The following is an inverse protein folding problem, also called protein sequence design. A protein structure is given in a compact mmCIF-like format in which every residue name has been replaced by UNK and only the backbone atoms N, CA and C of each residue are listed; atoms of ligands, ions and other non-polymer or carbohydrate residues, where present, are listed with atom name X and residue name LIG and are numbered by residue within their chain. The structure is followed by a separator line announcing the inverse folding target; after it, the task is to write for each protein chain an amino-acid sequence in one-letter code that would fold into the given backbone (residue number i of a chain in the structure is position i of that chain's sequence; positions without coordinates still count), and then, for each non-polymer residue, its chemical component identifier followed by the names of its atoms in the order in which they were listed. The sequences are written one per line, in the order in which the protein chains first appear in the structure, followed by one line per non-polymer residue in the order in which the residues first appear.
data_IF_057275868572
#
_entry.id   IF_057275868572
#
_cell.length_a   1.000
_cell.length_b   1.000
_cell.length_c   1.000
_cell.angle_alpha   90.00
_cell.angle_beta   90.00
_cell.angle_gamma   90.00
#
_symmetry.space_group_name_H-M   'P 1'
#
loop_
_entity.id
_entity.type
_entity.pdbx_description
1 polymer ?
#
# COMPACT_ATOMS: atom_id res chain seq x y z
N UNK A 1 14.97 31.54 -7.21
CA UNK A 1 16.05 32.33 -6.22
C UNK A 1 15.83 31.12 -5.29
N UNK A 2 16.86 30.08 -4.65
CA UNK A 2 17.29 29.30 -3.18
C UNK A 2 17.66 30.38 -2.61
N UNK A 3 16.81 30.91 -1.56
CA UNK A 3 17.58 31.20 -0.36
C UNK A 3 18.65 29.87 0.46
N UNK A 4 20.00 30.26 0.20
CA UNK A 4 20.56 29.68 2.00
C UNK A 4 20.28 29.54 2.45
N UNK A 5 20.02 29.33 3.62
CA UNK A 5 19.96 29.33 4.93
C UNK A 5 21.46 28.66 5.79
N UNK A 6 21.77 29.78 6.08
CA UNK A 6 22.92 30.13 7.06
C UNK A 6 23.48 28.99 7.97
N UNK A 7 24.40 28.29 8.50
CA UNK A 7 24.53 27.24 9.81
C UNK A 7 24.23 28.11 10.81
N UNK A 8 24.30 29.20 10.93
CA UNK A 8 23.63 30.35 12.10
C UNK A 8 22.19 30.22 12.63
N UNK A 9 21.21 30.41 11.50
CA UNK A 9 20.05 30.37 11.58
C UNK A 9 19.45 28.82 11.44
N UNK A 10 20.15 28.13 10.95
CA UNK A 10 19.61 26.75 11.52
C UNK A 10 20.04 25.96 12.97
N UNK A 11 21.09 26.27 13.17
CA UNK A 11 21.69 26.43 14.88
C UNK A 11 20.40 27.09 15.65
N UNK A 12 19.99 28.00 15.54
CA UNK A 12 18.96 29.30 16.13
C UNK A 12 17.44 27.92 15.96
N UNK A 13 17.38 27.97 15.18
CA UNK A 13 15.99 27.51 14.64
C UNK A 13 15.72 26.07 15.48
N UNK A 14 17.41 25.54 15.51
CA UNK A 14 17.39 24.56 16.85
C UNK A 14 16.86 24.76 18.24
N UNK A 15 17.53 25.69 18.38
CA UNK A 15 17.82 25.99 20.06
C UNK A 15 16.38 26.80 20.04
N UNK A 16 15.63 27.17 19.36
CA UNK A 16 14.22 27.87 19.89
C UNK A 16 13.38 26.49 19.76
N UNK A 17 13.87 25.61 19.00
CA UNK A 17 12.60 24.17 19.00
C UNK A 17 12.61 23.24 20.47
N UNK A 18 14.14 23.31 21.18
CA UNK A 18 14.09 22.81 22.05
C UNK A 18 13.76 23.69 23.08
N UNK A 19 13.93 24.72 23.19
CA UNK A 19 13.37 25.59 24.37
C UNK A 19 11.59 25.71 24.18
N UNK A 20 11.16 25.43 22.96
CA UNK A 20 10.07 25.09 22.68
C UNK A 20 9.28 23.96 23.47
N UNK A 21 9.90 22.54 22.96
CA UNK A 21 9.80 21.28 23.81
C UNK A 21 10.00 21.67 24.67
N UNK A 22 11.09 21.81 25.85
CA UNK A 22 11.46 22.04 27.04
C UNK A 22 10.22 22.99 27.80
N UNK A 23 9.75 23.23 27.53
CA UNK A 23 8.65 24.42 28.32
C UNK A 23 7.19 23.60 27.94
N UNK A 24 7.38 22.55 27.49
CA UNK A 24 5.88 21.75 26.99
C UNK A 24 5.07 22.76 26.71
N UNK A 25 5.08 24.00 25.71
CA UNK A 25 4.18 24.55 24.97
C UNK A 25 4.01 23.99 23.25
N UNK A 26 4.81 22.77 23.02
CA UNK A 26 5.06 22.26 22.28
C UNK A 26 3.60 21.39 22.22
N UNK A 27 2.31 21.43 22.11
CA UNK A 27 1.79 20.43 21.98
C UNK A 27 1.55 19.85 20.53
N UNK A 28 2.37 18.34 20.54
CA UNK A 28 1.68 18.21 18.80
C UNK A 28 0.54 17.85 18.45
N UNK A 29 -0.37 18.66 17.79
CA UNK A 29 -1.75 18.73 17.74
C UNK A 29 -2.21 17.00 17.46
N UNK A 30 -3.42 16.79 18.20
CA UNK A 30 -3.70 15.40 18.30
C UNK A 30 -3.96 14.12 17.18
N UNK A 31 -3.97 15.60 15.85
CA UNK A 31 -3.83 14.20 14.56
C UNK A 31 -2.46 14.78 13.99
N UNK A 32 -1.15 15.03 14.45
CA UNK A 32 -0.07 14.22 14.18
C UNK A 32 -0.24 12.82 14.60
N UNK A 33 -0.93 12.13 13.65
CA UNK A 33 -1.08 10.35 14.01
C UNK A 33 0.17 10.21 13.56
N UNK A 34 0.99 9.51 14.08
CA UNK A 34 1.94 8.59 13.61
C UNK A 34 1.93 7.76 12.53
N UNK A 35 2.49 7.92 11.16
CA UNK A 35 2.78 6.80 10.08
C UNK A 35 2.35 5.87 11.07
N UNK A 36 1.57 5.23 10.03
CA UNK A 36 0.77 3.29 10.74
C UNK A 36 2.24 3.33 10.93
N UNK A 37 2.10 2.35 11.86
CA UNK A 37 3.77 1.43 12.24
C UNK A 37 4.29 0.78 10.89
N UNK A 38 5.90 0.91 11.14
CA UNK A 38 6.63 0.14 10.16
C UNK A 38 5.52 -1.38 9.93
N UNK A 39 5.34 -1.89 8.82
CA UNK A 39 4.84 -3.30 8.54
C UNK A 39 5.58 -4.31 9.05
N UNK A 40 5.04 -5.13 9.98
CA UNK A 40 5.80 -5.79 10.47
C UNK A 40 5.56 -7.59 9.35
N UNK A 41 7.39 -7.94 9.23
CA UNK A 41 7.63 -9.25 8.78
C UNK A 41 6.74 -10.91 9.67
N UNK A 42 6.04 -11.30 8.74
CA UNK A 42 5.35 -12.56 9.43
C UNK A 42 5.56 -13.77 8.83
N UNK A 43 6.30 -14.83 9.61
CA UNK A 43 7.20 -15.60 8.73
C UNK A 43 6.78 -17.07 9.53
N UNK A 44 6.37 -17.84 9.06
CA UNK A 44 6.06 -19.14 9.21
C UNK A 44 5.22 -19.85 8.92
N UNK A 45 4.13 -20.31 9.01
CA UNK A 45 3.41 -21.57 8.50
C UNK A 45 1.90 -21.36 9.27
N UNK A 46 1.67 -20.55 10.24
CA UNK A 46 -0.10 -19.93 11.06
C UNK A 46 0.17 -18.62 10.95
N UNK A 47 -0.66 -17.66 10.55
CA UNK A 47 -0.59 -16.61 10.51
C UNK A 47 -2.19 -15.96 10.72
N UNK A 48 -2.31 -15.06 11.87
CA UNK A 48 -3.64 -14.14 11.79
C UNK A 48 -3.46 -13.01 11.40
N UNK A 49 -4.42 -12.81 11.00
CA UNK A 49 -4.62 -11.62 10.18
C UNK A 49 -5.95 -10.75 10.14
N UNK A 50 -5.87 -9.40 10.96
CA UNK A 50 -7.46 -8.72 10.96
C UNK A 50 -7.13 -7.65 9.94
N UNK A 51 -8.54 -8.09 9.27
CA UNK A 51 -8.90 -6.63 8.59
C UNK A 51 -9.63 -6.15 9.36
N UNK A 52 -9.34 -4.38 9.32
CA UNK A 52 -10.15 -3.48 10.02
C UNK A 52 -10.31 -2.33 9.86
N UNK A 53 -10.56 -0.58 10.14
CA UNK A 53 -10.47 0.83 9.95
C UNK A 53 -9.23 0.89 10.96
N UNK A 54 -8.49 1.92 10.57
CA UNK A 54 -7.41 2.49 11.02
C UNK A 54 -7.14 4.03 10.40
N UNK A 55 -7.24 5.15 11.68
CA UNK A 55 -6.97 6.33 11.27
C UNK A 55 -5.33 6.52 10.19
N UNK A 56 -5.64 6.88 9.22
CA UNK A 56 -4.33 7.37 8.79
C UNK A 56 -4.02 8.68 8.57
N UNK A 57 -2.64 9.25 7.89
CA UNK A 57 -2.88 10.53 7.63
C UNK A 57 -1.10 10.55 6.78
N UNK A 58 -1.83 10.48 5.30
CA UNK A 58 -0.34 9.66 4.16
C UNK A 58 -0.52 11.71 3.61
N UNK A 59 -1.56 12.35 3.87
CA UNK A 59 -1.44 13.78 2.19
C UNK A 59 -1.63 14.72 3.07
N UNK A 60 -1.35 14.49 4.65
CA UNK A 60 -1.69 15.91 5.18
C UNK A 60 -3.35 16.24 5.79
N UNK A 61 -4.05 15.39 5.79
CA UNK A 61 -5.28 15.00 5.86
C UNK A 61 -5.63 14.11 6.45
N UNK A 62 -6.52 14.01 7.61
CA UNK A 62 -6.88 12.83 8.22
C UNK A 62 -7.61 12.28 7.34
N UNK A 63 -7.74 10.67 7.68
CA UNK A 63 -8.85 9.86 6.96
C UNK A 63 -8.64 8.44 7.35
N UNK A 64 -9.56 7.31 7.00
CA UNK A 64 -9.22 6.54 7.74
C UNK A 64 -9.39 5.11 6.44
N UNK A 65 -8.40 4.86 6.90
CA UNK A 65 -7.94 3.52 5.99
C UNK A 65 -8.76 2.31 6.10
N UNK A 66 -8.79 1.25 5.64
CA UNK A 66 -9.30 0.04 5.71
C UNK A 66 -7.44 -0.79 5.55
N UNK A 67 -7.02 -1.64 6.66
CA UNK A 67 -6.16 -1.98 7.06
C UNK A 67 -5.91 -3.41 7.49
N UNK A 68 -4.89 -3.88 6.81
CA UNK A 68 -4.40 -5.45 7.32
C UNK A 68 -3.54 -5.35 8.96
N UNK A 69 -4.17 -5.55 9.88
CA UNK A 69 -2.98 -6.04 11.46
C UNK A 69 -2.74 -4.13 11.48
N UNK A 70 -3.27 -3.24 11.33
CA UNK A 70 -3.61 -1.87 11.82
C UNK A 70 -2.17 -1.04 10.57
N UNK A 71 -1.89 -1.78 9.32
CA UNK A 71 -0.95 -1.03 8.82
C UNK A 71 -1.64 -0.89 7.15
N UNK A 72 -0.79 0.08 6.68
CA UNK A 72 -0.60 0.43 5.12
C UNK A 72 0.86 0.39 4.61
N UNK A 73 1.51 -0.40 3.73
CA UNK A 73 0.97 -1.85 3.22
C UNK A 73 0.46 -2.76 4.74
N UNK A 74 -0.40 -3.71 4.61
CA UNK A 74 -0.59 -4.55 5.78
C UNK A 74 1.18 -5.90 5.50
N UNK A 75 1.05 -6.52 6.60
CA UNK A 75 1.97 -7.19 7.19
C UNK A 75 3.17 -8.42 5.22
N UNK A 76 4.43 -8.17 5.55
CA UNK A 76 4.94 -8.82 4.83
C UNK A 76 4.73 -10.34 5.38
N UNK A 77 4.07 -11.34 4.11
CA UNK A 77 3.98 -12.38 4.82
C UNK A 77 5.76 -13.26 3.76
N UNK A 78 6.17 -13.95 4.47
CA UNK A 78 7.46 -14.47 4.34
C UNK A 78 7.24 -16.22 4.65
N UNK A 79 6.86 -16.46 3.51
CA UNK A 79 6.69 -18.38 3.66
C UNK A 79 8.21 -18.95 2.67
N UNK A 80 7.17 -20.30 2.69
CA UNK A 80 8.77 -21.58 2.18
C UNK A 80 8.21 -21.96 1.25
N UNK A 81 8.23 -22.14 -0.28
CA UNK A 81 7.78 -23.14 -1.07
C UNK A 81 8.10 -24.88 -0.33
N UNK A 82 6.54 -25.59 -0.74
CA UNK A 82 6.42 -26.94 -0.12
C UNK A 82 6.22 -26.91 1.13
N UNK A 83 5.98 -25.64 1.97
CA UNK A 83 5.15 -25.88 3.24
C UNK A 83 3.70 -25.62 3.34
N UNK A 84 2.94 -25.97 4.18
CA UNK A 84 1.49 -25.71 4.05
C UNK A 84 1.03 -25.03 5.37
N UNK A 85 0.74 -23.90 4.95
CA UNK A 85 0.28 -22.25 5.38
C UNK A 85 -0.70 -22.66 5.64
N UNK A 86 -1.35 -21.51 6.72
CA UNK A 86 -2.92 -21.57 7.33
C UNK A 86 -3.05 -20.18 8.09
N UNK A 87 -3.98 -19.42 7.26
CA UNK A 87 -4.33 -18.02 7.52
C UNK A 87 -5.92 -17.79 7.99
N UNK A 88 -5.41 -17.43 9.58
CA UNK A 88 -7.16 -17.44 10.08
C UNK A 88 -7.61 -15.52 9.47
N UNK A 89 -8.06 -15.01 8.61
CA UNK A 89 -8.62 -14.37 8.33
C UNK A 89 -9.57 -13.29 9.29
N UNK A 90 -9.46 -12.65 9.60
CA UNK A 90 -10.72 -12.10 10.36
C UNK A 90 -11.43 -10.89 10.08
N UNK A 91 -12.59 -10.35 9.74
CA UNK A 91 -13.42 -9.19 9.51
C UNK A 91 -13.65 -8.46 10.41
N UNK A 92 -13.52 -7.02 10.94
CA UNK A 92 -13.65 -6.39 11.64
C UNK A 92 -14.51 -4.67 10.96
N UNK A 93 -14.82 -4.95 9.68
CA UNK A 93 -15.28 -4.07 8.80
C UNK A 93 -16.55 -4.09 8.87
N UNK A 94 -17.50 -3.20 8.77
CA UNK A 94 -19.08 -3.30 8.70
C UNK A 94 -19.31 -3.69 7.14
N UNK A 95 -18.42 -3.88 6.04
CA UNK A 95 -19.16 -5.09 5.37
C UNK A 95 -18.20 -5.86 4.83
N UNK A 96 -18.59 -7.04 3.56
CA UNK A 96 -18.01 -8.22 3.49
C UNK A 96 -16.33 -7.88 3.09
N UNK A 97 -15.40 -8.34 3.10
CA UNK A 97 -14.12 -8.31 2.42
C UNK A 97 -13.72 -9.84 2.08
N UNK A 98 -12.14 -9.71 1.80
CA UNK A 98 -11.72 -10.68 1.23
C UNK A 98 -10.14 -11.01 0.99
N UNK A 99 -9.41 -11.59 0.85
CA UNK A 99 -8.00 -11.51 0.94
C UNK A 99 -7.75 -12.98 -0.83
N UNK A 100 -7.51 -11.99 -1.98
CA UNK A 100 -6.53 -12.71 -2.79
C UNK A 100 -5.33 -12.56 -2.92
N UNK A 101 -5.35 -13.68 -3.32
CA UNK A 101 -3.42 -14.58 -3.59
C UNK A 101 -2.73 -13.90 -4.69
N UNK A 102 -2.06 -13.30 -4.96
CA UNK A 102 -2.13 -12.87 -6.39
C UNK A 102 -0.89 -13.16 -6.82
N UNK A 103 -1.59 -13.97 -7.86
CA UNK A 103 -0.13 -14.97 -8.99
C UNK A 103 -0.19 -15.69 -8.31
N UNK A 104 -0.50 -16.54 -7.60
CA UNK A 104 -0.66 -17.86 -6.83
C UNK A 104 -1.56 -19.16 -7.38
N UNK A 105 -0.71 -20.44 -7.47
CA UNK A 105 -1.74 -21.61 -8.02
C UNK A 105 -1.99 -22.17 -6.93
N UNK A 106 -3.19 -22.34 -6.63
CA UNK A 106 -3.84 -22.84 -5.18
C UNK A 106 -5.81 -23.44 -5.75
N UNK A 107 -5.62 -23.94 -4.38
CA UNK A 107 -7.02 -24.56 -4.88
C UNK A 107 -8.04 -23.40 -5.01
N UNK A 108 -9.21 -23.33 -6.11
CA UNK A 108 -10.41 -22.18 -6.16
C UNK A 108 -11.08 -21.55 -5.01
N UNK A 109 -11.14 -22.37 -3.40
CA UNK A 109 -12.19 -21.94 -2.46
C UNK A 109 -10.84 -21.17 -1.70
N UNK A 110 -9.89 -21.14 -2.40
CA UNK A 110 -8.39 -20.52 -1.09
C UNK A 110 -7.99 -19.28 -1.56
N UNK A 111 -8.45 -19.42 -3.19
CA UNK A 111 -8.27 -17.99 -4.79
C UNK A 111 -8.92 -16.66 -3.55
N UNK A 112 -10.32 -16.87 -3.17
CA UNK A 112 -10.23 -15.47 -1.91
C UNK A 112 -11.02 -14.26 -2.83
N UNK A 113 -11.18 -14.70 -4.57
CA UNK A 113 -12.28 -14.19 -5.17
C UNK A 113 -14.02 -14.68 -5.04
N UNK A 114 -14.36 -13.71 -3.92
CA UNK A 114 -15.92 -13.88 -4.12
C UNK A 114 -16.59 -14.46 -5.04
N UNK A 115 -17.65 -14.77 -4.98
CA UNK A 115 -18.65 -15.07 -6.19
C UNK A 115 -18.68 -16.43 -6.69
N UNK A 116 -17.73 -17.42 -6.80
CA UNK A 116 -17.85 -18.47 -7.41
C UNK A 116 -17.57 -19.92 -6.08
N UNK A 117 -16.72 -19.85 -5.67
CA UNK A 117 -16.07 -20.75 -4.86
C UNK A 117 -15.80 -20.26 -3.79
N UNK A 118 -16.27 -18.75 -3.22
CA UNK A 118 -16.08 -17.82 -2.09
C UNK A 118 -16.92 -17.49 -2.14
N UNK A 119 -17.58 -16.83 -0.55
CA UNK A 119 -18.79 -16.28 -0.47
C UNK A 119 -17.71 -14.79 -0.07
N UNK A 120 -17.07 -14.63 0.48
CA UNK A 120 -16.49 -13.46 1.47
C UNK A 120 -16.59 -13.56 2.58
N UNK A 121 -16.01 -12.64 3.48
CA UNK A 121 -15.79 -12.76 5.15
C UNK A 121 -16.85 -11.97 5.34
N UNK A 122 -17.93 -11.99 5.79
CA UNK A 122 -18.99 -11.58 6.43
C UNK A 122 -18.13 -10.47 8.08
N UNK A 123 -18.69 -9.68 7.94
CA UNK A 123 -19.06 -8.33 9.39
C UNK A 123 -18.39 -9.76 10.62
N UNK A 124 -17.57 -9.79 11.34
CA UNK A 124 -17.07 -10.33 12.55
C UNK A 124 -17.05 -11.34 11.99
N UNK A 125 -17.30 -11.88 11.14
CA UNK A 125 -16.72 -13.16 10.70
C UNK A 125 -15.37 -13.88 10.42
N UNK A 126 -15.00 -15.13 10.23
CA UNK A 126 -13.45 -15.46 9.89
C UNK A 126 -13.84 -16.31 8.88
N UNK A 127 -12.73 -16.34 7.73
CA UNK A 127 -12.35 -17.64 7.08
C UNK A 127 -10.82 -18.32 6.90
N UNK A 128 -10.77 -19.29 7.14
CA UNK A 128 -9.20 -20.16 7.28
C UNK A 128 -9.03 -20.35 5.60
N UNK A 129 -7.86 -19.89 5.29
CA UNK A 129 -6.87 -20.09 4.31
C UNK A 129 -5.79 -21.00 4.66
N UNK A 130 -6.23 -22.36 3.71
CA UNK A 130 -5.09 -23.70 4.16
C UNK A 130 -5.14 -24.32 3.09
N UNK A 131 -3.26 -23.63 3.00
CA UNK A 131 -3.01 -24.82 0.93
C UNK A 131 -1.47 -24.92 0.99
N UNK A 132 -0.93 -25.92 0.43
CA UNK A 132 0.19 -25.98 -0.12
C UNK A 132 0.91 -24.85 -0.67
N UNK A 133 1.73 -24.62 -0.40
CA UNK A 133 2.84 -23.91 -1.30
C UNK A 133 3.75 -24.20 -2.26
N UNK A 134 3.15 -23.99 -3.54
CA UNK A 134 3.86 -24.83 -4.23
C UNK A 134 5.09 -24.29 -5.85
N UNK A 135 5.36 -22.91 -5.55
CA UNK A 135 5.76 -21.58 -5.86
C UNK A 135 6.70 -20.97 -5.00
N UNK A 136 8.07 -20.43 -5.49
CA UNK A 136 8.72 -19.15 -4.89
C UNK A 136 8.66 -18.19 -5.90
N UNK A 137 9.27 -17.15 -5.22
CA UNK A 137 8.84 -15.53 -5.93
C UNK A 137 8.48 -14.49 -4.84
N UNK A 138 8.63 -13.62 -5.55
CA UNK A 138 7.93 -12.15 -5.40
C UNK A 138 6.13 -11.79 -5.52
N UNK A 139 5.26 -11.59 -4.35
CA UNK A 139 4.18 -11.94 -4.87
C UNK A 139 3.67 -10.38 -3.92
N UNK A 140 2.34 -10.70 -4.25
CA UNK A 140 1.48 -9.66 -3.34
C UNK A 140 -0.18 -10.45 -2.92
N UNK A 141 -0.64 -9.77 -1.81
CA UNK A 141 -1.83 -10.30 -1.44
C UNK A 141 -2.83 -8.95 -1.14
N UNK A 142 -4.46 -8.69 -1.78
CA UNK A 142 -5.15 -7.54 -1.49
C UNK A 142 -6.67 -8.23 -1.29
N UNK A 143 -7.52 -7.08 -0.99
CA UNK A 143 -8.95 -7.29 -1.63
C UNK A 143 -9.95 -7.54 -2.68
N UNK A 144 -10.30 -8.71 -2.78
CA UNK A 144 -11.21 -8.38 -3.51
C UNK A 144 -12.43 -8.50 -3.80
N UNK A 145 -12.39 -7.64 -2.72
CA UNK A 145 -14.35 -6.81 -2.31
C UNK A 145 -14.08 -5.55 -2.41
N UNK A 146 -15.01 -4.84 -3.46
CA UNK A 146 -15.23 -3.57 -3.74
C UNK A 146 -14.38 -2.86 -4.14
N UNK A 147 -13.75 -1.83 -3.43
CA UNK A 147 -12.53 -1.19 -3.78
C UNK A 147 -11.89 -1.08 -2.22
N UNK A 148 -11.76 -2.05 -1.52
CA UNK A 148 -10.98 -2.28 -0.26
C UNK A 148 -9.64 -1.73 -0.79
N UNK A 149 -9.51 -3.04 -1.76
CA UNK A 149 -7.69 -2.52 -2.20
C UNK A 149 -7.33 -0.93 -2.35
N UNK A 150 -7.92 -0.31 -2.91
CA UNK A 150 -7.72 1.19 -3.07
C UNK A 150 -7.67 2.04 -1.74
N UNK A 151 -8.25 1.36 -0.72
CA UNK A 151 -8.32 2.04 0.51
C UNK A 151 -7.48 1.30 1.54
N UNK A 152 -6.54 0.33 1.41
CA UNK A 152 -5.47 -0.13 2.27
C UNK A 152 -5.21 -1.89 2.00
N UNK A 153 -6.30 -2.45 1.96
CA UNK A 153 -6.39 -3.84 2.08
C UNK A 153 -5.41 -4.47 1.02
N UNK A 154 -4.39 -4.06 1.17
CA UNK A 154 -3.29 -5.14 0.21
C UNK A 154 -1.98 -5.25 1.21
N UNK A 155 -1.04 -6.11 0.73
CA UNK A 155 0.65 -6.14 1.26
C UNK A 155 1.33 -7.03 0.49
N UNK A 156 2.51 -6.86 1.27
CA UNK A 156 3.67 -7.98 0.35
C UNK A 156 3.92 -9.20 0.65
N UNK A 157 3.86 -10.18 -0.71
CA UNK A 157 4.24 -11.65 0.02
C UNK A 157 5.58 -11.94 -0.74
N UNK A 158 6.60 -12.55 -0.30
CA UNK A 158 7.54 -13.05 -0.14
C UNK A 158 7.67 -14.77 0.25
N UNK A 159 7.71 -15.61 -1.01
CA UNK A 159 7.99 -17.05 -0.62
C UNK A 159 9.38 -17.62 -1.22
N UNK A 160 9.90 -17.66 -0.45
CA UNK A 160 11.53 -18.26 0.10
C UNK A 160 11.49 -20.05 -0.93
N UNK A 161 12.44 -20.14 -1.61
CA UNK A 161 12.51 -21.15 -2.36
C UNK A 161 13.08 -22.06 -1.59
N UNK A 162 12.46 -23.45 -1.77
CA UNK A 162 12.77 -24.86 -0.89
C UNK A 162 14.18 -25.03 -1.23
N UNK A 163 15.00 -24.94 -2.39
CA UNK A 163 16.64 -25.07 -2.84
C UNK A 163 17.39 -23.51 -2.56
N UNK A 164 18.39 -23.79 -2.30
CA UNK A 164 18.91 -22.33 -1.84
C UNK A 164 19.20 -21.94 -3.31
N UNK A 165 19.26 -20.53 -3.60
CA UNK A 165 19.53 -19.84 -4.36
C UNK A 165 21.04 -20.01 -5.41
N UNK A 166 20.64 -19.97 -6.57
CA UNK A 166 22.28 -20.09 -7.36
C UNK A 166 23.37 -19.30 -7.04
N UNK A 167 22.97 -18.02 -6.61
CA UNK A 167 23.58 -17.13 -6.16
C UNK A 167 23.60 -16.08 -4.54
N UNK A 168 24.67 -15.44 -4.35
CA UNK A 168 24.36 -15.19 -2.91
C UNK A 168 24.35 -13.43 -3.36
N UNK A 169 23.83 -12.85 -2.23
CA UNK A 169 23.68 -11.59 -2.17
C UNK A 169 24.04 -10.88 -0.93
N UNK A 170 24.38 -9.59 -0.84
CA UNK A 170 24.79 -9.06 1.00
C UNK A 170 23.52 -8.66 1.34
N UNK A 171 22.26 -8.29 0.49
CA UNK A 171 21.09 -7.55 1.15
C UNK A 171 19.48 -7.70 0.11
N UNK A 172 18.30 -8.34 1.24
CA UNK A 172 17.11 -8.16 0.45
C UNK A 172 16.04 -7.07 0.95
N UNK A 173 15.55 -6.51 -0.23
CA UNK A 173 15.28 -5.47 0.11
C UNK A 173 13.70 -5.67 -0.66
N UNK A 174 12.52 -6.10 0.49
CA UNK A 174 11.15 -6.12 -0.58
C UNK A 174 10.68 -4.42 -0.29
N UNK A 175 10.13 -4.24 -2.03
CA UNK A 175 9.77 -2.76 -2.32
C UNK A 175 8.26 -3.34 -3.05
N UNK A 176 7.41 -2.63 -2.30
CA UNK A 176 5.88 -2.73 -2.50
C UNK A 176 5.44 -1.07 -3.01
N UNK A 177 4.93 -0.86 -4.73
CA UNK A 177 4.92 0.56 -5.08
C UNK A 177 3.23 0.69 -4.75
N UNK A 178 2.70 1.89 -4.19
CA UNK A 178 1.37 1.65 -4.14
C UNK A 178 1.31 2.85 -3.93
N UNK A 179 -0.44 3.56 -4.37
CA UNK A 179 -0.69 4.97 -4.73
C UNK A 179 -2.06 5.19 -3.33
N UNK A 180 -1.85 6.20 -3.02
CA UNK A 180 -2.96 6.45 -1.92
C UNK A 180 -4.34 7.83 -2.71
N UNK A 181 -5.41 8.08 -2.58
CA UNK A 181 -6.07 9.19 -2.63
C UNK A 181 -7.12 9.44 -1.32
N UNK A 182 -7.12 10.78 -1.27
CA UNK A 182 -8.46 11.09 -0.35
C UNK A 182 -9.59 11.26 -0.90
N UNK A 183 -9.84 10.82 -1.91
CA UNK A 183 -11.12 11.10 -2.69
C UNK A 183 -11.43 9.68 -2.78
N UNK A 184 -13.06 9.37 -2.22
CA UNK A 184 -13.93 8.49 -2.67
C UNK A 184 -13.45 7.95 -3.83
N UNK A 185 -13.55 6.34 -3.65
CA UNK A 185 -12.68 5.01 -4.69
C UNK A 185 -13.85 4.94 -5.67
N UNK A 186 -14.84 4.99 -5.24
CA UNK A 186 -16.64 4.98 -6.10
C UNK A 186 -16.30 5.86 -7.15
N UNK A 187 -16.19 7.52 -6.47
CA UNK A 187 -15.94 8.71 -7.60
C UNK A 187 -15.19 8.31 -8.46
N UNK A 188 -13.67 8.26 -7.81
CA UNK A 188 -12.68 7.85 -9.01
C UNK A 188 -12.90 6.74 -10.06
N UNK A 189 -13.52 5.92 -9.82
CA UNK A 189 -13.86 4.95 -10.80
C UNK A 189 -15.20 5.65 -11.76
N UNK A 190 -15.61 6.10 -11.64
CA UNK A 190 -17.14 7.05 -11.81
C UNK A 190 -16.36 8.05 -13.05
N UNK A 191 -15.76 8.32 -12.34
CA UNK A 191 -14.69 9.84 -13.41
C UNK A 191 -13.49 9.22 -14.30
N UNK A 192 -12.94 7.36 -13.90
CA UNK A 192 -11.95 7.14 -14.84
C UNK A 192 -12.79 5.85 -15.66
N UNK A 193 -14.29 5.93 -16.09
CA UNK A 193 -15.28 5.50 -16.71
C UNK A 193 -15.66 6.44 -17.62
N UNK A 194 -15.57 7.66 -17.56
CA UNK A 194 -15.88 8.49 -17.99
C UNK A 194 -14.68 8.97 -19.03
N UNK A 195 -13.68 9.38 -18.43
CA UNK A 195 -12.24 9.67 -19.45
C UNK A 195 -11.25 8.88 -18.76
N UNK A 196 -10.86 8.21 -19.42
CA UNK A 196 -9.59 7.14 -18.61
C UNK A 196 -8.55 8.04 -18.39
N UNK A 197 -8.15 9.22 -18.83
CA UNK A 197 -7.15 10.23 -18.39
C UNK A 197 -7.43 11.41 -17.74
N UNK A 198 -8.45 11.06 -16.41
CA UNK A 198 -8.84 12.35 -15.90
C UNK A 198 -7.90 12.75 -15.18
N UNK A 199 -7.24 12.13 -14.36
CA UNK A 199 -6.12 12.67 -13.28
C UNK A 199 -4.68 12.91 -14.33
N UNK A 200 -4.34 12.46 -15.23
CA UNK A 200 -3.27 12.72 -16.17
C UNK A 200 -3.38 14.20 -16.07
N UNK A 201 -2.46 15.10 -14.98
CA UNK A 201 -2.12 16.55 -15.15
C UNK A 201 -0.76 16.48 -15.44
N UNK A 202 -0.27 16.20 -16.78
CA UNK A 202 1.02 15.97 -17.14
C UNK A 202 0.66 15.95 -18.66
N UNK A 203 -0.82 15.69 -18.76
CA UNK A 203 -0.89 15.46 -20.76
C UNK A 203 -0.54 16.77 -21.65
N UNK A 204 0.44 16.51 -22.55
CA UNK A 204 0.68 17.02 -22.84
C UNK A 204 -0.06 18.14 -23.94
N UNK A 205 -0.72 19.36 -23.86
CA UNK A 205 -1.63 19.97 -24.60
C UNK A 205 -1.01 20.52 -26.05
N UNK A 206 -1.97 21.45 -26.52
CA UNK A 206 -1.66 22.10 -28.07
C UNK A 206 -0.90 23.14 -27.49
N UNK A 207 -1.01 23.64 -26.45
CA UNK A 207 -0.35 25.06 -26.01
C UNK A 207 1.65 24.12 -26.17
N UNK A 208 1.47 23.34 -24.95
CA UNK A 208 3.13 22.25 -24.81
C UNK A 208 3.49 22.21 -26.26
N UNK A 209 3.07 21.31 -27.34
CA UNK A 209 3.07 21.35 -28.38
C UNK A 209 3.82 22.75 -29.17
N UNK A 210 3.22 23.92 -29.22
CA UNK A 210 3.35 25.08 -29.79
C UNK A 210 4.42 25.75 -29.32
N UNK A 211 4.96 25.66 -27.92
CA UNK A 211 6.25 26.05 -27.03
C UNK A 211 7.01 25.42 -27.79
N UNK A 212 6.86 23.90 -27.90
CA UNK A 212 8.07 22.82 -28.38
C UNK A 212 8.42 23.06 -29.47
N UNK A 213 7.50 22.96 -30.61
CA UNK A 213 7.58 23.92 -31.83
C UNK A 213 8.43 25.18 -31.86
N UNK A 214 7.83 26.59 -30.99
CA UNK A 214 8.41 27.28 -31.02
C UNK A 214 10.44 27.43 -30.73
N UNK A 215 10.42 26.19 -29.74
CA UNK A 215 11.67 26.59 -29.04
C UNK A 215 12.61 24.98 -29.78
N UNK A 216 12.01 24.19 -30.24
CA UNK A 216 12.86 22.99 -30.31
C UNK A 216 13.29 22.91 -32.48
N UNK A 217 11.71 23.39 -32.57
CA UNK A 217 11.47 23.60 -33.98
C UNK A 217 10.55 22.60 -34.54
N UNK A 218 9.97 22.56 -35.72
CA UNK A 218 8.76 21.52 -36.25
C UNK A 218 9.61 20.25 -36.57
N UNK A 219 11.13 20.20 -37.00
CA UNK A 219 11.32 18.97 -36.80
C UNK A 219 11.53 17.67 -36.12
N UNK A 220 12.31 18.46 -34.94
CA UNK A 220 12.79 18.09 -33.13
C UNK A 220 11.42 17.46 -32.74
N UNK A 221 10.11 18.26 -32.70
CA UNK A 221 8.90 18.13 -32.10
C UNK A 221 8.30 17.32 -32.82
N UNK A 222 8.31 16.62 -33.70
CA UNK A 222 7.29 15.32 -34.49
C UNK A 222 8.12 14.28 -34.58
N UNK A 223 9.47 14.05 -34.18
CA UNK A 223 10.66 12.90 -34.82
C UNK A 223 10.10 12.59 -32.73
#
# INVERSE_FOLDING_TARGET
MQRKTSRRTFVKGLTAAGLLGGLGLWRAPVWAVTSPGQPSVLSGTEFDLLIGETPVNITGAARTAMTINGTIPGPLLRWREGDTVTLRVRNKLSEDTSIHWHGMILPANMDGVPGLSFHGIAPDGMYVYKFQVKQNGTYWYHSHSGLQEQVGVYGPLVIDAKDPEPFSYDRDYVVMLTDWTDEDPARILSKLKKQSDYYNFHKRTVGDFINDVSEDGWAATIA
#
